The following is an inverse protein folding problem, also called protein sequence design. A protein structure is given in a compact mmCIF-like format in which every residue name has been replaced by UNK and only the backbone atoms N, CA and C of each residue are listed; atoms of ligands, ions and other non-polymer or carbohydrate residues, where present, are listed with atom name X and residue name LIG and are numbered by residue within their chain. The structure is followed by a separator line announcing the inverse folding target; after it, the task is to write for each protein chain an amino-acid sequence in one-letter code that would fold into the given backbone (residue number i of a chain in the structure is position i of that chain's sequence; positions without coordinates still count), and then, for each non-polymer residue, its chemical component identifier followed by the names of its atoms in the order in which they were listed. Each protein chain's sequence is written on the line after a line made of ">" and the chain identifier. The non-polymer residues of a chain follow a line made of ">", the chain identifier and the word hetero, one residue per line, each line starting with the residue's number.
data_IF_017966765899
#
_entry.id   IF_017966765899
#
_cell.length_a   1.000
_cell.length_b   1.000
_cell.length_c   1.000
_cell.angle_alpha   90.00
_cell.angle_beta   90.00
_cell.angle_gamma   90.00
#
_symmetry.space_group_name_H-M   'P 1'
#
loop_
_entity.id
_entity.type
_entity.pdbx_description
1 polymer ?
#
# COMPACT_ATOMS: atom_id res chain seq x y z
N UNK A 1 -15.47 -45.03 24.69
CA UNK A 1 -14.52 -45.23 23.31
C UNK A 1 -14.75 -43.61 22.74
N UNK A 2 -13.19 -42.90 22.95
CA UNK A 2 -13.40 -41.52 22.33
C UNK A 2 -13.48 -41.54 20.63
N UNK A 3 -14.07 -40.33 20.10
CA UNK A 3 -14.48 -40.52 18.66
C UNK A 3 -13.56 -39.83 17.82
N UNK A 4 -12.92 -40.76 16.80
CA UNK A 4 -11.59 -40.55 16.15
C UNK A 4 -11.54 -39.22 15.67
N UNK A 5 -12.35 -38.37 15.96
CA UNK A 5 -12.47 -37.17 15.74
C UNK A 5 -11.44 -36.10 16.95
N UNK A 6 -12.16 -36.67 17.94
CA UNK A 6 -11.67 -35.80 20.08
C UNK A 6 -10.15 -36.62 19.57
N UNK A 7 -9.80 -37.60 18.97
CA UNK A 7 -8.60 -38.02 19.04
C UNK A 7 -7.99 -37.72 18.38
N UNK A 8 -7.71 -37.45 17.09
CA UNK A 8 -7.23 -35.88 16.11
C UNK A 8 -7.33 -34.81 16.78
N UNK A 9 -8.42 -34.17 17.40
CA UNK A 9 -8.18 -32.50 18.04
C UNK A 9 -7.23 -32.87 19.00
N UNK A 10 -7.14 -33.64 19.55
CA UNK A 10 -6.31 -34.06 21.26
C UNK A 10 -4.69 -33.89 20.38
N UNK A 11 -4.28 -34.36 19.19
CA UNK A 11 -2.72 -34.63 18.67
C UNK A 11 -2.88 -33.30 17.94
N UNK A 12 -3.74 -32.28 17.82
CA UNK A 12 -3.54 -31.42 17.22
C UNK A 12 -3.23 -30.15 18.31
N UNK A 13 -4.02 -30.19 19.57
CA UNK A 13 -4.19 -29.40 20.47
C UNK A 13 -2.17 -29.98 21.26
N UNK A 14 -2.00 -30.83 21.26
CA UNK A 14 -0.67 -30.98 22.00
C UNK A 14 0.41 -30.79 21.03
N UNK A 15 -0.08 -31.02 19.39
CA UNK A 15 1.22 -30.41 17.97
C UNK A 15 1.05 -28.79 18.10
N UNK A 16 0.56 -28.15 18.32
CA UNK A 16 0.31 -26.58 18.69
C UNK A 16 0.78 -25.79 20.12
N UNK A 17 0.78 -26.71 21.14
CA UNK A 17 1.64 -26.25 22.08
C UNK A 17 3.21 -26.41 22.18
N UNK A 18 3.62 -27.35 21.20
CA UNK A 18 4.59 -27.66 20.88
C UNK A 18 5.04 -26.47 19.33
N UNK A 19 4.40 -25.58 18.80
CA UNK A 19 4.95 -25.15 17.65
C UNK A 19 4.89 -23.71 18.58
N UNK A 20 4.28 -23.10 19.46
CA UNK A 20 4.03 -22.15 20.47
C UNK A 20 5.39 -22.12 21.16
N UNK A 21 5.81 -23.16 21.76
CA UNK A 21 7.69 -23.04 22.84
C UNK A 21 8.45 -23.22 21.47
N UNK A 22 8.24 -23.47 20.62
CA UNK A 22 9.41 -23.14 19.34
C UNK A 22 9.25 -22.19 18.85
N UNK A 23 8.10 -21.20 18.45
CA UNK A 23 7.77 -20.31 18.26
C UNK A 23 8.61 -19.14 18.57
N UNK A 24 8.02 -19.37 19.64
CA UNK A 24 8.88 -18.29 21.10
C UNK A 24 10.27 -18.24 21.20
N UNK A 25 10.76 -19.60 21.35
CA UNK A 25 12.28 -19.99 21.18
C UNK A 25 12.80 -19.14 19.75
N UNK A 26 12.40 -19.50 18.56
CA UNK A 26 12.92 -19.04 17.22
C UNK A 26 12.39 -17.46 17.43
N UNK A 27 11.64 -16.37 18.05
CA UNK A 27 11.35 -15.29 18.44
C UNK A 27 12.90 -14.74 19.16
N UNK A 28 12.83 -15.05 19.83
CA UNK A 28 14.47 -14.90 21.05
C UNK A 28 15.47 -15.01 20.00
N UNK A 29 15.98 -15.66 19.23
CA UNK A 29 16.82 -15.76 18.18
C UNK A 29 17.02 -14.66 17.40
N UNK A 30 15.80 -14.75 16.82
CA UNK A 30 15.39 -13.31 15.50
C UNK A 30 15.89 -11.91 16.07
N UNK A 31 15.59 -11.84 17.35
CA UNK A 31 15.99 -11.10 18.48
C UNK A 31 17.23 -11.09 18.62
N UNK A 32 18.10 -11.65 18.71
CA UNK A 32 19.63 -11.77 18.64
C UNK A 32 20.29 -11.25 17.45
N UNK A 33 19.74 -11.83 16.48
CA UNK A 33 19.64 -11.00 15.15
C UNK A 33 19.41 -9.76 14.67
N UNK A 34 18.20 -9.60 15.24
CA UNK A 34 18.03 -8.04 14.90
C UNK A 34 19.10 -6.97 15.64
N UNK A 35 19.64 -7.39 17.06
CA UNK A 35 20.55 -6.25 17.38
C UNK A 35 21.71 -6.49 16.79
N UNK A 36 21.91 -7.67 16.24
CA UNK A 36 23.34 -7.59 15.35
C UNK A 36 23.63 -6.64 14.56
N UNK A 37 22.24 -7.03 13.68
CA UNK A 37 21.88 -6.17 12.75
C UNK A 37 22.07 -4.59 13.11
N UNK A 38 21.62 -4.40 13.75
CA UNK A 38 21.52 -2.84 14.46
C UNK A 38 22.75 -2.02 14.59
N UNK A 39 23.53 -2.57 15.15
CA UNK A 39 24.97 -2.45 16.06
C UNK A 39 25.63 -2.59 14.51
N UNK A 40 25.36 -3.40 13.03
CA UNK A 40 26.56 -3.36 12.15
C UNK A 40 25.77 -2.52 11.07
N UNK A 41 24.85 -2.22 11.51
CA UNK A 41 24.05 -1.27 10.27
C UNK A 41 23.46 -2.30 8.94
N UNK A 42 23.06 -3.18 9.02
CA UNK A 42 22.63 -4.05 8.40
C UNK A 42 21.02 -3.82 7.82
N UNK A 43 20.75 -4.22 6.82
CA UNK A 43 19.05 -4.07 6.88
C UNK A 43 18.55 -5.55 7.03
N UNK A 44 17.02 -5.02 7.65
CA UNK A 44 16.40 -6.12 8.00
C UNK A 44 16.07 -7.30 6.89
N UNK A 45 15.74 -7.12 5.82
CA UNK A 45 15.93 -8.25 4.94
C UNK A 45 17.15 -8.49 3.83
N UNK A 46 16.67 -9.84 3.91
CA UNK A 46 17.84 -10.23 3.26
C UNK A 46 17.52 -11.22 2.31
N UNK A 47 17.35 -10.92 1.39
CA UNK A 47 16.90 -11.95 -0.09
C UNK A 47 17.43 -13.49 -0.46
N UNK A 48 18.98 -13.33 -0.50
CA UNK A 48 19.67 -14.15 -0.40
C UNK A 48 19.65 -15.33 0.33
N UNK A 49 19.31 -14.61 1.79
CA UNK A 49 19.30 -15.44 3.05
C UNK A 49 17.81 -15.95 2.79
N UNK A 50 16.62 -15.56 2.42
CA UNK A 50 15.66 -15.84 2.93
C UNK A 50 15.23 -17.48 1.55
N UNK A 51 16.07 -16.95 0.38
CA UNK A 51 15.58 -18.04 -0.75
C UNK A 51 16.67 -19.13 0.30
N UNK A 52 17.76 -19.32 0.90
CA UNK A 52 18.32 -20.32 1.17
C UNK A 52 17.31 -21.00 2.73
N UNK A 53 16.66 -20.18 3.48
CA UNK A 53 16.05 -21.07 4.52
C UNK A 53 14.65 -21.62 3.57
N UNK A 54 14.09 -20.64 2.56
CA UNK A 54 13.15 -21.54 2.01
C UNK A 54 13.41 -22.70 1.33
N UNK A 55 14.55 -22.99 0.73
CA UNK A 55 14.86 -24.29 -0.15
C UNK A 55 15.34 -25.25 1.09
N UNK A 56 16.02 -24.80 1.71
CA UNK A 56 16.30 -25.81 3.05
C UNK A 56 14.86 -25.80 3.78
N UNK A 57 13.50 -25.21 3.97
CA UNK A 57 12.67 -25.62 4.41
C UNK A 57 11.77 -27.18 3.67
N UNK A 58 11.83 -26.60 2.40
CA UNK A 58 11.29 -27.62 1.74
C UNK A 58 11.91 -29.32 1.95
N UNK A 59 13.03 -29.11 1.78
CA UNK A 59 13.85 -30.37 1.90
C UNK A 59 13.49 -31.56 3.31
N UNK A 60 13.10 -30.42 4.44
CA UNK A 60 13.21 -31.13 5.61
C UNK A 60 11.70 -32.09 5.83
N UNK A 61 10.72 -31.40 4.84
CA UNK A 61 9.96 -32.45 4.66
C UNK A 61 9.29 -33.46 3.76
N UNK A 62 9.54 -34.78 4.71
CA UNK A 62 9.34 -35.83 4.06
C UNK A 62 8.30 -36.35 2.93
N UNK A 63 7.18 -35.57 3.01
CA UNK A 63 6.14 -35.85 2.62
C UNK A 63 5.87 -34.83 1.25
N UNK A 64 5.79 -35.05 -0.06
CA UNK A 64 6.16 -34.31 -1.25
C UNK A 64 5.00 -33.07 -1.34
N UNK A 65 3.63 -33.94 -0.61
CA UNK A 65 2.23 -33.36 -0.98
C UNK A 65 2.34 -32.22 -0.14
N UNK A 66 2.95 -31.84 1.05
CA UNK A 66 2.68 -31.11 2.23
C UNK A 66 3.81 -29.96 1.86
N UNK A 67 4.95 -30.03 1.45
CA UNK A 67 6.16 -28.95 0.72
C UNK A 67 5.78 -27.92 0.88
N UNK A 68 4.82 -27.72 -0.14
CA UNK A 68 4.12 -26.28 -1.14
C UNK A 68 3.42 -25.24 0.55
N UNK A 69 2.76 -26.25 0.56
CA UNK A 69 1.97 -25.29 2.22
C UNK A 69 2.98 -24.77 3.26
N UNK A 70 4.36 -26.45 3.44
CA UNK A 70 5.16 -25.62 4.45
C UNK A 70 6.02 -24.84 4.08
N UNK A 71 6.33 -24.66 2.80
CA UNK A 71 6.74 -23.27 2.55
C UNK A 71 6.20 -21.73 2.76
N UNK A 72 4.70 -22.00 2.38
CA UNK A 72 4.20 -20.59 2.27
C UNK A 72 4.20 -20.49 4.15
N UNK A 73 3.59 -21.71 5.23
CA UNK A 73 4.28 -21.38 6.42
C UNK A 73 5.05 -20.70 6.92
N UNK A 74 6.54 -21.23 6.16
CA UNK A 74 7.86 -20.63 6.38
C UNK A 74 7.89 -19.27 6.10
N UNK A 75 7.78 -19.19 4.82
CA UNK A 75 7.33 -17.79 4.49
C UNK A 75 6.88 -16.30 5.47
N UNK A 76 5.14 -16.74 5.58
CA UNK A 76 4.76 -16.31 6.75
C UNK A 76 5.43 -16.04 8.56
N UNK A 77 6.35 -16.74 8.70
CA UNK A 77 6.79 -17.12 9.86
C UNK A 77 7.93 -16.57 9.84
N UNK A 78 8.71 -15.94 8.59
CA UNK A 78 9.46 -15.04 8.53
C UNK A 78 9.14 -13.91 8.15
N UNK A 79 7.65 -13.47 7.64
CA UNK A 79 7.25 -11.93 7.78
C UNK A 79 6.85 -11.73 8.92
N UNK A 80 5.91 -12.57 9.88
CA UNK A 80 6.23 -12.18 11.08
C UNK A 80 7.46 -11.66 11.92
N UNK A 81 8.08 -12.41 11.83
CA UNK A 81 9.32 -12.34 12.44
C UNK A 81 9.92 -10.95 12.13
N UNK A 82 10.51 -10.79 10.56
CA UNK A 82 10.44 -9.15 10.36
C UNK A 82 9.81 -8.32 10.84
N UNK A 83 8.32 -8.15 10.89
CA UNK A 83 7.67 -7.59 11.43
C UNK A 83 8.09 -7.21 13.12
N UNK A 84 8.68 -8.16 14.09
CA UNK A 84 9.06 -7.82 15.29
C UNK A 84 10.14 -7.32 15.13
N UNK A 85 10.85 -7.65 14.42
CA UNK A 85 12.70 -6.86 14.32
C UNK A 85 12.34 -5.45 14.22
N UNK A 86 11.15 -5.21 13.26
CA UNK A 86 11.36 -3.98 13.04
C UNK A 86 10.78 -3.33 14.05
N UNK A 87 9.55 -3.30 14.77
CA UNK A 87 8.53 -2.99 16.56
C UNK A 87 9.88 -2.79 16.97
N UNK A 88 10.64 -3.93 17.54
CA UNK A 88 11.84 -4.01 18.60
C UNK A 88 12.92 -2.91 17.74
N UNK A 89 13.51 -2.89 16.81
CA UNK A 89 14.26 -1.85 16.64
C UNK A 89 13.78 -0.19 16.50
N UNK A 90 12.43 0.00 16.73
CA UNK A 90 12.05 1.20 16.71
C UNK A 90 11.81 1.55 15.34
N UNK A 91 11.68 0.74 14.17
CA UNK A 91 11.48 0.83 13.02
C UNK A 91 10.14 0.92 12.08
N UNK A 92 9.15 0.00 13.07
CA UNK A 92 8.09 0.03 12.86
C UNK A 92 6.65 1.14 12.44
N UNK A 93 7.60 2.23 11.84
CA UNK A 93 6.75 3.24 11.61
C UNK A 93 6.29 3.47 10.39
N UNK A 94 4.69 3.79 9.56
CA UNK A 94 4.73 3.97 8.70
C UNK A 94 3.88 5.34 8.43
N UNK A 95 4.25 6.44 7.89
CA UNK A 95 4.05 7.18 7.50
C UNK A 95 2.59 7.66 6.54
N UNK A 96 1.67 8.46 6.59
CA UNK A 96 0.34 8.72 5.53
C UNK A 96 -0.02 9.95 5.79
N UNK A 97 -0.89 10.48 4.85
CA UNK A 97 -0.90 11.89 5.00
C UNK A 97 -2.76 11.77 5.26
N UNK A 98 -2.76 12.67 6.40
CA UNK A 98 -4.32 12.76 6.61
C UNK A 98 -4.69 13.00 7.95
N UNK A 99 -5.41 12.55 8.60
CA UNK A 99 -5.72 12.10 10.09
C UNK A 99 -6.64 10.39 9.97
N UNK A 100 -6.41 10.00 11.46
CA UNK A 100 -7.05 8.39 11.43
C UNK A 100 -8.39 8.11 10.77
N UNK A 101 -8.25 7.13 10.11
CA UNK A 101 -9.77 7.19 9.20
C UNK A 101 -9.70 7.64 7.95
N UNK A 102 -8.97 8.18 7.45
CA UNK A 102 -9.00 8.51 6.25
C UNK A 102 -8.32 7.61 5.63
N UNK A 103 -8.70 7.43 3.78
CA UNK A 103 -7.99 6.24 3.56
C UNK A 103 -6.78 5.83 2.88
N UNK A 104 -5.72 6.94 3.20
CA UNK A 104 -4.32 6.71 3.46
C UNK A 104 -4.22 5.92 4.58
N UNK A 105 -5.12 6.35 5.75
CA UNK A 105 -4.75 5.29 7.54
C UNK A 105 -5.29 4.27 7.05
N UNK A 106 -6.12 3.93 6.56
CA UNK A 106 -7.42 2.53 6.06
C UNK A 106 -6.19 1.45 5.26
N UNK A 107 -5.23 2.14 4.25
CA UNK A 107 -4.52 1.34 3.44
C UNK A 107 -3.31 0.94 4.51
N UNK A 108 -2.69 2.09 4.76
CA UNK A 108 -1.73 1.59 5.87
C UNK A 108 -2.01 0.85 6.65
N UNK A 109 -3.33 0.91 7.60
CA UNK A 109 -3.43 -0.42 8.55
C UNK A 109 -3.41 -2.17 8.05
N UNK A 110 -4.11 -1.78 6.70
CA UNK A 110 -4.32 -3.19 5.82
C UNK A 110 -2.90 -3.49 5.52
N UNK A 111 -1.53 -2.35 5.75
CA UNK A 111 -0.51 -3.33 4.79
C UNK A 111 0.11 -3.64 5.94
N UNK A 112 0.22 -2.36 7.29
CA UNK A 112 1.09 -2.52 8.54
C UNK A 112 -0.13 -2.50 9.81
N UNK A 113 -0.45 -3.58 9.88
CA UNK A 113 -1.51 -4.04 11.15
C UNK A 113 -0.90 -3.14 12.79
N UNK A 114 0.24 -4.03 12.64
CA UNK A 114 1.28 -3.63 13.63
C UNK A 114 1.94 -2.40 14.05
N UNK A 115 2.49 -1.47 13.09
CA UNK A 115 3.03 -0.24 12.49
C UNK A 115 2.44 0.96 13.43
N UNK A 116 3.42 1.25 14.12
CA UNK A 116 2.79 2.94 14.57
C UNK A 116 2.77 4.06 13.50
N UNK A 117 1.45 4.33 13.37
CA UNK A 117 0.65 5.15 12.40
C UNK A 117 0.87 6.52 12.66
N UNK A 118 2.19 6.96 11.71
CA UNK A 118 2.74 8.73 12.07
C UNK A 118 1.58 9.73 10.90
N UNK A 119 1.08 10.38 11.17
CA UNK A 119 0.14 11.43 10.33
C UNK A 119 1.06 12.23 10.06
N UNK A 120 0.75 12.95 8.68
CA UNK A 120 1.61 14.13 7.69
C UNK A 120 0.04 14.73 7.67
N UNK A 121 0.62 16.07 7.70
CA UNK A 121 -0.34 17.01 7.05
C UNK A 121 -0.30 17.00 5.33
N UNK A 122 1.17 16.71 4.96
CA UNK A 122 1.08 16.77 3.22
C UNK A 122 1.93 15.52 3.05
N UNK A 123 1.38 15.32 1.42
CA UNK A 123 2.60 14.07 0.90
C UNK A 123 3.72 14.24 1.19
N UNK A 124 3.85 15.53 0.78
CA UNK A 124 5.65 16.14 0.61
C UNK A 124 6.40 15.36 2.15
N UNK A 125 5.94 15.99 3.72
CA UNK A 125 6.00 15.32 4.84
C UNK A 125 5.77 14.01 5.16
N UNK A 126 4.99 13.47 3.95
CA UNK A 126 5.17 11.58 3.88
C UNK A 126 6.59 11.26 3.40
N UNK A 127 6.96 11.45 2.50
CA UNK A 127 8.22 11.61 1.46
C UNK A 127 9.23 11.88 2.50
N UNK A 128 9.33 12.91 3.09
CA UNK A 128 10.47 13.77 4.09
C UNK A 128 11.28 12.82 5.30
N UNK A 129 9.77 12.30 5.73
CA UNK A 129 9.52 11.20 7.12
C UNK A 129 9.86 10.11 6.88
N UNK A 130 9.55 9.40 5.73
CA UNK A 130 10.51 8.34 5.00
C UNK A 130 12.07 8.37 4.62
N UNK A 131 11.95 10.11 3.69
CA UNK A 131 13.91 10.16 3.66
C UNK A 131 14.62 10.37 4.70
N UNK A 132 14.39 10.78 5.66
CA UNK A 132 14.72 11.62 7.25
C UNK A 132 14.72 10.20 7.93
N UNK A 133 14.09 9.01 8.01
CA UNK A 133 13.97 7.60 8.52
C UNK A 133 13.46 7.97 10.04
N UNK A 134 12.21 8.90 9.60
CA UNK A 134 11.23 9.39 10.64
C UNK A 134 10.50 7.61 10.41
N UNK A 135 10.24 7.50 9.28
CA UNK A 135 9.60 6.42 9.12
C UNK A 135 10.15 5.26 8.32
N UNK A 136 10.03 4.25 8.16
CA UNK A 136 10.22 3.21 7.25
C UNK A 136 9.74 3.13 6.24
N UNK A 137 8.31 3.18 6.36
CA UNK A 137 7.29 3.31 5.08
C UNK A 137 6.92 4.83 5.24
N UNK A 138 6.18 4.70 3.45
CA UNK A 138 5.10 6.04 3.26
C UNK A 138 4.31 5.48 2.69
N UNK A 139 2.91 5.34 3.16
CA UNK A 139 1.82 5.03 2.21
C UNK A 139 0.82 6.11 1.54
N UNK A 140 1.19 6.66 0.03
CA UNK A 140 0.52 7.34 -0.24
C UNK A 140 -0.09 7.27 -1.66
N UNK A 141 -1.43 7.53 -2.26
CA UNK A 141 -2.69 7.18 -3.29
C UNK A 141 -1.82 7.81 -4.33
N UNK A 142 -1.64 7.17 -5.26
CA UNK A 142 -0.99 7.13 -6.56
C UNK A 142 -2.12 6.93 -7.60
N UNK A 143 -3.32 6.42 -7.89
CA UNK A 143 -4.18 6.73 -8.74
C UNK A 143 -5.41 5.98 -8.23
N UNK A 144 -6.56 6.68 -8.75
CA UNK A 144 -7.90 6.29 -8.41
C UNK A 144 -8.39 6.00 -9.76
N UNK A 145 -9.13 4.81 -9.70
CA UNK A 145 -9.80 4.62 -11.11
C UNK A 145 -11.03 5.60 -11.50
N UNK A 146 -11.59 6.28 -11.25
CA UNK A 146 -12.51 7.66 -11.55
C UNK A 146 -11.80 8.51 -11.82
N UNK A 147 -11.27 9.01 -10.66
CA UNK A 147 -10.23 10.52 -10.61
C UNK A 147 -9.26 10.43 -11.47
N UNK A 148 -8.75 9.31 -11.62
CA UNK A 148 -6.87 9.31 -12.25
C UNK A 148 -6.34 9.40 -11.57
N UNK A 149 -5.13 10.20 -11.84
CA UNK A 149 -3.51 10.07 -11.63
C UNK A 149 -3.36 10.77 -10.14
N UNK A 150 -3.03 10.73 -9.01
CA UNK A 150 -2.75 11.88 -8.51
C UNK A 150 -1.35 12.25 -8.73
N UNK A 151 -1.47 13.53 -9.44
CA UNK A 151 -0.07 13.65 -10.16
C UNK A 151 1.02 14.34 -9.16
N UNK A 152 0.88 14.96 -8.44
CA UNK A 152 1.59 15.47 -7.12
C UNK A 152 2.26 14.33 -6.39
N UNK A 153 2.00 13.01 -6.52
CA UNK A 153 2.51 12.04 -5.62
C UNK A 153 3.96 11.66 -6.81
N UNK A 154 3.27 11.20 -8.37
CA UNK A 154 3.87 11.34 -9.14
C UNK A 154 5.48 12.26 -9.36
N UNK A 155 4.99 13.71 -9.09
CA UNK A 155 5.88 14.44 -9.01
C UNK A 155 7.29 14.54 -7.80
N UNK A 156 6.61 13.84 -6.54
CA UNK A 156 7.05 13.58 -5.25
C UNK A 156 8.14 12.45 -5.47
N UNK A 157 7.92 11.42 -6.50
CA UNK A 157 8.42 10.36 -6.81
C UNK A 157 9.90 10.62 -7.51
N UNK A 158 9.27 11.67 -8.39
CA UNK A 158 10.45 12.11 -9.49
C UNK A 158 11.34 12.87 -8.48
N UNK A 159 11.19 13.70 -7.17
CA UNK A 159 12.29 14.46 -6.72
C UNK A 159 12.78 13.53 -5.39
N UNK A 160 12.41 12.79 -5.09
CA UNK A 160 13.36 11.75 -4.00
C UNK A 160 13.71 11.05 -4.66
N UNK A 161 14.96 10.83 -5.39
CA UNK A 161 15.94 9.71 -6.08
C UNK A 161 16.01 8.71 -5.12
N UNK A 162 15.97 9.07 -3.60
CA UNK A 162 16.64 7.99 -2.52
C UNK A 162 15.97 6.99 -1.94
N UNK A 163 14.04 7.50 -2.64
CA UNK A 163 12.79 6.60 -2.07
C UNK A 163 12.52 5.52 -3.20
N UNK A 164 11.79 3.97 -3.18
CA UNK A 164 11.81 3.50 -4.01
C UNK A 164 10.31 2.85 -3.80
N UNK A 165 9.24 2.42 -4.70
CA UNK A 165 8.32 2.34 -4.71
C UNK A 165 8.29 0.68 -4.32
N UNK A 166 7.98 0.12 -2.99
CA UNK A 166 8.32 -1.07 -2.47
C UNK A 166 7.36 -2.34 -2.74
N UNK A 167 5.58 -1.85 -3.13
CA UNK A 167 4.51 -2.54 -2.86
C UNK A 167 3.39 -0.84 -3.57
N UNK A 168 2.61 -2.01 -3.85
CA UNK A 168 1.33 -1.53 -4.28
C UNK A 168 -0.55 -2.21 -3.50
N UNK A 169 -0.98 -1.31 -2.82
CA UNK A 169 -2.32 -1.59 -2.57
C UNK A 169 -3.65 -1.26 -3.28
N UNK A 170 -4.07 -1.77 -3.89
CA UNK A 170 -5.92 -1.75 -4.62
C UNK A 170 -6.72 -1.61 -3.26
N UNK A 171 -6.94 -0.30 -2.94
CA UNK A 171 -7.92 -0.18 -1.71
C UNK A 171 -9.34 -0.07 -2.18
N UNK A 172 -10.91 -0.81 -2.25
CA UNK A 172 -11.84 -0.30 -3.04
C UNK A 172 -12.22 0.54 -2.23
N UNK A 173 -12.89 1.98 -2.64
CA UNK A 173 -13.32 3.29 -2.32
C UNK A 173 -15.01 2.74 -1.92
N UNK A 174 -15.41 1.88 -0.74
CA UNK A 174 -16.70 2.41 -0.33
C UNK A 174 -17.64 3.76 0.37
N UNK A 175 -18.64 4.30 -0.54
CA UNK A 175 -19.04 5.52 0.57
C UNK A 175 -19.94 5.40 1.08
N UNK A 176 -20.51 5.47 2.35
CA UNK A 176 -21.45 5.26 3.30
C UNK A 176 -22.16 6.33 3.88
N UNK A 177 -23.22 6.39 4.04
CA UNK A 177 -24.14 7.44 5.26
C UNK A 177 -24.06 7.16 6.33
N UNK A 178 -22.96 7.66 7.49
CA UNK A 178 -23.06 7.75 8.28
C UNK A 178 -23.61 8.54 9.75
N UNK A 179 -24.04 8.09 10.79
CA UNK A 179 -24.97 9.24 11.42
C UNK A 179 -24.76 8.78 12.85
N UNK A 180 -25.14 9.69 13.94
CA UNK A 180 -25.13 9.00 15.21
C UNK A 180 -25.89 8.43 15.33
N UNK A 181 -25.79 7.10 16.50
CA UNK A 181 -26.46 5.78 16.93
C UNK A 181 -27.86 6.05 16.79
N UNK A 182 -29.10 5.54 16.18
CA UNK A 182 -30.12 5.50 16.23
C UNK A 182 -31.16 6.83 15.66
N UNK A 183 -30.15 7.24 14.47
CA UNK A 183 -30.80 8.79 13.76
C UNK A 183 -31.73 7.90 12.48
N UNK A 184 -32.79 8.51 12.18
CA UNK A 184 -33.51 8.17 10.95
C UNK A 184 -33.00 8.91 9.43
N UNK A 185 -33.74 8.50 8.52
CA UNK A 185 -32.98 9.20 7.21
C UNK A 185 -34.19 10.36 7.27
N UNK A 186 -34.91 10.16 7.92
CA UNK A 186 -35.78 11.82 7.74
C UNK A 186 -35.47 12.56 8.68
N UNK A 187 -34.68 12.14 9.87
CA UNK A 187 -34.02 13.74 10.52
C UNK A 187 -33.06 14.46 9.66
N UNK A 188 -32.53 13.71 8.84
CA UNK A 188 -31.34 14.91 8.10
C UNK A 188 -31.82 15.91 7.75
N UNK A 189 -31.17 17.06 7.67
CA UNK A 189 -30.86 18.32 7.02
C UNK A 189 -29.41 18.67 6.41
N UNK A 190 -28.22 17.80 6.61
CA UNK A 190 -27.17 17.96 6.15
C UNK A 190 -26.07 17.43 5.84
N UNK A 191 -25.44 16.66 4.60
CA UNK A 191 -24.69 16.02 4.22
C UNK A 191 -23.11 16.72 4.75
N UNK A 192 -22.03 15.33 5.55
CA UNK A 192 -20.59 16.62 4.74
C UNK A 192 -19.62 15.40 4.58
N UNK A 193 -18.71 16.02 3.53
CA UNK A 193 -17.96 14.93 3.00
C UNK A 193 -16.94 15.41 2.08
N UNK A 194 -15.47 14.97 2.33
CA UNK A 194 -14.62 15.10 0.70
C UNK A 194 -15.54 15.93 -0.15
N UNK A 195 -15.05 16.33 -1.08
CA UNK A 195 -15.82 17.01 -2.40
C UNK A 195 -15.94 16.17 -3.43
N UNK A 196 -15.42 15.39 -3.92
CA UNK A 196 -14.95 14.13 -4.28
C UNK A 196 -16.38 13.05 -3.51
N UNK A 197 -15.86 12.77 -2.53
CA UNK A 197 -17.12 11.43 -2.40
C UNK A 197 -18.46 12.37 -2.45
N UNK A 198 -18.88 13.60 -2.27
CA UNK A 198 -19.76 14.27 -2.29
C UNK A 198 -20.58 14.05 -3.63
N UNK A 199 -19.83 14.10 -4.83
CA UNK A 199 -19.87 14.16 -6.01
C UNK A 199 -20.56 12.81 -6.84
N UNK A 200 -19.30 10.93 -5.80
CA UNK A 200 -19.47 10.84 -5.83
C UNK A 200 -20.80 10.22 -5.83
N UNK A 201 -21.40 10.24 -5.00
CA UNK A 201 -22.99 9.90 -3.97
C UNK A 201 -23.57 10.82 -4.52
N UNK A 202 -23.29 11.86 -5.21
CA UNK A 202 -24.57 12.74 -5.88
C UNK A 202 -26.08 12.58 -6.16
N UNK A 203 -25.83 11.10 -7.03
CA UNK A 203 -27.24 10.48 -7.38
C UNK A 203 -28.41 9.97 -5.93
N UNK A 204 -27.89 9.83 -4.45
CA UNK A 204 -28.08 9.22 -3.78
C UNK A 204 -28.87 10.49 -2.93
N UNK A 205 -28.17 11.58 -2.98
CA UNK A 205 -28.31 12.92 -2.14
C UNK A 205 -29.42 13.48 -2.65
N UNK A 206 -29.33 13.87 -4.14
CA UNK A 206 -30.60 14.27 -5.20
C UNK A 206 -31.90 13.51 -4.98
N UNK A 207 -31.69 12.08 -4.63
CA UNK A 207 -33.07 11.23 -4.60
C UNK A 207 -33.52 11.67 -3.11
N UNK A 208 -32.81 11.98 -1.72
CA UNK A 208 -33.39 12.38 -0.69
C UNK A 208 -33.42 13.59 -0.53
N UNK A 209 -33.48 14.58 -1.71
CA UNK A 209 -32.97 16.20 -1.32
C UNK A 209 -32.17 16.76 -0.02
N UNK A 210 -30.81 15.74 0.05
CA UNK A 210 -29.79 16.23 1.23
C UNK A 210 -29.10 16.96 0.93
N UNK A 211 -28.93 18.28 0.80
CA UNK A 211 -27.92 18.85 0.78
C UNK A 211 -26.66 18.92 1.41
N UNK A 212 -25.74 19.00 0.95
CA UNK A 212 -23.93 18.42 1.16
C UNK A 212 -23.34 19.98 1.35
N UNK A 213 -22.36 19.39 1.93
CA UNK A 213 -21.24 20.77 2.43
C UNK A 213 -19.44 19.72 2.36
N UNK A 214 -18.72 20.49 1.86
CA UNK A 214 -17.25 19.97 1.69
C UNK A 214 -16.56 20.48 3.01
N UNK A 215 -16.00 18.92 3.18
CA UNK A 215 -15.23 19.18 4.12
C UNK A 215 -13.33 18.64 3.99
N UNK A 216 -12.44 18.99 4.34
CA UNK A 216 -11.09 18.80 3.74
C UNK A 216 -10.71 17.46 3.71
N UNK A 217 -11.37 16.09 4.16
CA UNK A 217 -11.38 15.02 4.22
C UNK A 217 -12.81 14.44 4.34
N UNK A 218 -12.67 12.55 4.41
CA UNK A 218 -13.75 12.15 4.63
C UNK A 218 -14.11 11.74 6.44
N UNK A 219 -12.84 11.87 6.86
CA UNK A 219 -12.58 11.05 7.94
C UNK A 219 -12.80 12.60 9.00
N UNK A 220 -12.24 13.51 8.70
CA UNK A 220 -12.87 14.94 9.31
C UNK A 220 -14.46 15.27 9.35
N UNK A 221 -15.17 14.98 8.47
CA UNK A 221 -16.49 14.99 8.25
C UNK A 221 -17.04 14.11 9.46
N UNK A 222 -16.45 12.92 9.37
CA UNK A 222 -17.53 11.83 10.38
C UNK A 222 -16.99 12.17 11.13
N UNK A 223 -15.84 12.93 11.88
CA UNK A 223 -15.46 13.19 13.52
C UNK A 223 -16.44 14.47 13.93
N UNK A 224 -16.23 15.44 12.61
CA UNK A 224 -17.52 16.40 12.44
C UNK A 224 -18.72 16.15 13.45
N UNK A 225 -19.37 14.78 12.54
CA UNK A 225 -20.87 14.47 12.77
C UNK A 225 -20.70 13.88 14.18
N UNK A 226 -19.86 13.22 14.48
CA UNK A 226 -19.47 12.50 16.02
C UNK A 226 -19.59 13.45 17.07
N UNK A 227 -18.39 14.59 16.82
CA UNK A 227 -18.45 15.90 17.88
C UNK A 227 -19.69 16.48 17.92
N UNK A 228 -20.64 16.89 17.09
CA UNK A 228 -20.95 17.75 17.14
C UNK A 228 -22.34 17.41 17.69
N UNK A 229 -22.70 15.66 18.37
CA UNK A 229 -23.66 15.62 19.01
C UNK A 229 -25.52 16.00 18.16
N UNK A 230 -25.34 16.32 17.15
CA UNK A 230 -26.53 16.72 16.24
C UNK A 230 -26.95 15.78 15.15
N UNK A 231 -28.20 15.09 15.60
CA UNK A 231 -28.57 14.07 14.93
C UNK A 231 -29.53 13.95 13.46
N UNK A 232 -29.07 15.64 13.26
CA UNK A 232 -29.82 16.05 11.82
C UNK A 232 -29.02 15.96 10.71
N UNK A 233 -27.18 16.14 11.29
CA UNK A 233 -26.47 15.94 10.29
C UNK A 233 -25.79 13.88 10.33
N UNK A 234 -25.36 14.31 8.99
CA UNK A 234 -24.67 12.86 8.58
C UNK A 234 -23.40 13.31 7.79
N UNK A 235 -22.39 12.08 7.82
CA UNK A 235 -21.42 12.25 7.02
C UNK A 235 -20.62 10.93 6.12
N UNK A 236 -20.39 11.75 4.48
CA UNK A 236 -20.03 10.34 4.13
C UNK A 236 -18.69 9.54 4.02
N UNK A 237 -18.57 8.46 4.64
CA UNK A 237 -16.97 7.92 4.88
C UNK A 237 -17.04 6.79 4.90
N UNK A 238 -16.17 5.86 5.31
CA UNK A 238 -15.90 4.18 4.79
C UNK A 238 -16.13 3.78 6.30
N UNK A 239 -16.78 2.50 6.49
CA UNK A 239 -17.09 1.68 7.55
C UNK A 239 -15.73 1.45 8.38
N UNK A 240 -14.67 1.94 8.13
CA UNK A 240 -13.79 1.68 9.01
C UNK A 240 -14.00 3.39 10.02
N UNK A 241 -14.38 4.47 9.39
CA UNK A 241 -14.46 5.35 9.70
C UNK A 241 -15.43 5.47 10.93
N UNK A 242 -16.57 4.71 10.22
CA UNK A 242 -18.01 4.74 10.99
C UNK A 242 -17.28 4.17 12.57
N UNK A 243 -16.90 3.07 12.85
CA UNK A 243 -15.84 2.30 13.44
C UNK A 243 -15.42 3.13 14.44
N UNK A 244 -14.41 3.47 13.89
CA UNK A 244 -13.54 4.72 15.02
C UNK A 244 -13.98 5.81 15.64
N UNK A 245 -14.83 6.50 14.83
CA UNK A 245 -16.06 7.49 15.59
C UNK A 245 -17.27 7.41 16.31
N UNK A 246 -17.51 5.79 16.72
CA UNK A 246 -18.47 5.50 17.28
C UNK A 246 -20.05 5.99 16.32
N UNK A 247 -19.87 5.71 15.10
CA UNK A 247 -21.04 6.35 14.39
C UNK A 247 -21.75 4.92 13.36
N UNK A 248 -22.99 4.89 13.30
CA UNK A 248 -23.64 4.40 12.43
C UNK A 248 -23.74 4.22 11.13
N UNK A 249 -23.64 3.12 10.04
CA UNK A 249 -23.81 3.39 9.28
C UNK A 249 -25.41 2.75 8.81
N UNK A 250 -25.78 3.92 8.57
CA UNK A 250 -27.28 4.28 8.06
C UNK A 250 -28.20 3.45 6.80
N UNK A 251 -26.88 3.92 5.75
CA UNK A 251 -27.03 3.61 4.43
C UNK A 251 -25.79 3.37 3.81
N UNK A 252 -25.25 1.93 3.70
CA UNK A 252 -24.07 1.01 2.84
C UNK A 252 -23.93 1.66 1.69
N UNK A 253 -22.68 1.61 0.79
CA UNK A 253 -22.94 2.11 -0.87
C UNK A 253 -23.38 2.86 -1.11
N UNK A 254 -23.65 4.21 -1.09
CA UNK A 254 -24.42 5.17 -1.56
C UNK A 254 -23.57 5.99 -2.56
N UNK A 255 -22.25 5.42 -2.93
CA UNK A 255 -21.94 5.69 -4.32
C UNK A 255 -22.17 5.04 -5.56
N UNK A 256 -22.40 5.92 -6.25
CA UNK A 256 -23.06 5.56 -8.02
C UNK A 256 -22.80 4.18 -8.71
N UNK A 257 -20.84 4.43 -8.62
CA UNK A 257 -20.53 3.64 -9.19
C UNK A 257 -19.41 2.70 -8.63
N UNK A 258 -20.39 1.36 -8.09
CA UNK A 258 -19.54 0.44 -7.25
C UNK A 258 -17.62 0.02 -7.28
N UNK A 259 -17.15 0.41 -8.54
CA UNK A 259 -15.76 0.05 -8.73
C UNK A 259 -14.57 0.89 -8.27
N UNK A 260 -15.30 1.92 -7.88
CA UNK A 260 -14.29 2.59 -7.47
C UNK A 260 -12.95 2.16 -6.61
N UNK A 261 -11.90 2.19 -6.77
CA UNK A 261 -10.38 1.55 -6.17
C UNK A 261 -9.47 2.78 -6.21
N UNK A 262 -9.24 3.18 -5.12
CA UNK A 262 -7.79 3.91 -4.64
C UNK A 262 -6.05 2.77 -4.80
N UNK A 263 -5.49 2.78 -5.82
CA UNK A 263 -4.12 2.47 -5.72
C UNK A 263 -3.56 3.41 -4.93
N UNK A 264 -2.75 2.94 -4.16
CA UNK A 264 -1.22 3.30 -2.75
C UNK A 264 -0.03 2.69 -3.45
N UNK A 265 1.05 3.36 -3.18
CA UNK A 265 2.11 2.94 -3.17
C UNK A 265 2.40 2.71 -1.97
N UNK A 266 3.76 2.15 -1.43
CA UNK A 266 4.41 2.13 -0.62
C UNK A 266 5.87 2.21 -0.69
N UNK A 267 6.03 3.68 -0.06
CA UNK A 267 7.87 4.18 -0.26
C UNK A 267 8.54 3.36 0.70
N UNK A 268 9.59 3.41 0.57
CA UNK A 268 10.80 2.84 1.36
C UNK A 268 12.35 3.64 0.41
N UNK A 269 13.57 3.40 1.82
CA UNK A 269 14.59 3.54 1.29
C UNK A 269 15.31 2.59 1.28
N UNK A 270 15.02 1.42 0.86
CA UNK A 270 15.68 0.35 0.75
C UNK A 270 15.57 0.29 -0.81
N UNK A 271 16.14 -0.41 -1.43
CA UNK A 271 16.23 -0.87 -2.80
C UNK A 271 15.63 -2.28 -2.74
N UNK A 272 14.22 -2.27 -3.86
CA UNK A 272 13.64 -3.64 -3.64
C UNK A 272 14.49 -4.41 -4.55
N UNK A 273 14.75 -5.76 -4.75
CA UNK A 273 15.52 -6.56 -5.32
C UNK A 273 14.81 -7.76 -6.18
N UNK A 274 13.08 -8.14 -5.79
CA UNK A 274 12.12 -8.98 -6.48
C UNK A 274 11.00 -8.54 -6.19
N UNK A 275 10.28 -8.90 -7.31
CA UNK A 275 8.98 -8.75 -7.87
C UNK A 275 8.58 -8.93 -8.99
N UNK A 276 7.08 -8.66 -9.00
CA UNK A 276 6.77 -9.11 -11.19
C UNK A 276 6.04 -7.96 -11.95
N UNK A 277 6.78 -6.90 -11.58
CA UNK A 277 6.49 -5.46 -11.70
C UNK A 277 7.56 -4.80 -11.10
N UNK A 278 7.76 -3.86 -12.17
CA UNK A 278 8.84 -2.56 -11.98
C UNK A 278 8.53 -1.22 -12.43
N UNK A 279 8.66 -0.41 -12.34
CA UNK A 279 8.43 0.80 -12.97
C UNK A 279 9.74 2.10 -13.04
N UNK A 280 9.39 2.10 -14.15
CA UNK A 280 10.63 3.24 -14.93
C UNK A 280 10.24 5.16 -14.77
N UNK A 281 11.28 5.68 -14.35
CA UNK A 281 11.32 7.08 -14.63
C UNK A 281 12.22 7.49 -15.82
N UNK A 282 11.57 7.97 -16.77
CA UNK A 282 13.04 8.91 -17.98
C UNK A 282 12.30 9.95 -18.21
N UNK A 283 13.71 10.49 -19.04
CA UNK A 283 13.76 11.93 -19.46
C UNK A 283 13.77 11.64 -21.36
N UNK A 284 13.25 12.21 -21.94
CA UNK A 284 13.74 12.06 -23.41
C UNK A 284 13.89 13.71 -24.10
N UNK A 285 14.72 13.71 -24.94
CA UNK A 285 15.11 14.98 -25.98
C UNK A 285 13.62 15.31 -27.05
N UNK A 286 13.16 16.15 -26.67
CA UNK A 286 11.57 17.18 -27.14
C UNK A 286 12.03 16.77 -28.63
N UNK A 287 11.67 15.37 -29.43
CA UNK A 287 11.84 15.67 -30.94
C UNK A 287 10.68 14.63 -31.39
N UNK A 288 10.24 14.89 -32.46
CA UNK A 288 9.43 13.95 -32.86
C UNK A 288 9.89 12.54 -32.93
N UNK A 289 8.82 11.41 -32.58
CA UNK A 289 9.17 9.81 -32.62
C UNK A 289 10.17 9.37 -31.48
N UNK A 290 11.09 10.16 -30.46
CA UNK A 290 11.49 9.98 -29.55
C UNK A 290 10.39 9.35 -28.29
N UNK A 291 9.49 9.47 -27.96
CA UNK A 291 8.32 8.47 -27.08
C UNK A 291 8.43 6.95 -28.28
N UNK A 292 8.26 7.07 -29.39
CA UNK A 292 7.80 6.32 -30.42
C UNK A 292 8.77 4.47 -29.84
N UNK A 293 9.90 5.39 -30.16
CA UNK A 293 11.36 4.80 -30.38
C UNK A 293 11.44 4.21 -28.73
N UNK A 294 11.16 4.30 -27.29
CA UNK A 294 11.25 4.21 -26.49
C UNK A 294 10.29 3.18 -26.26
N UNK A 295 9.13 3.21 -26.69
CA UNK A 295 7.93 2.01 -26.90
C UNK A 295 8.28 0.44 -27.51
N UNK A 296 8.88 1.46 -28.28
CA UNK A 296 9.57 0.18 -29.55
C UNK A 296 10.76 -0.54 -28.69
N UNK A 297 11.42 0.25 -27.78
CA UNK A 297 12.53 -0.82 -27.36
C UNK A 297 11.55 -1.61 -26.30
N UNK A 298 11.13 -1.07 -25.18
CA UNK A 298 9.66 -2.17 -24.30
C UNK A 298 9.41 -3.20 -24.99
N UNK A 299 8.24 -2.98 -26.10
CA UNK A 299 7.79 -3.81 -27.02
C UNK A 299 8.81 -5.04 -27.41
N UNK A 300 10.03 -4.59 -28.15
CA UNK A 300 11.00 -5.72 -28.61
C UNK A 300 11.51 -6.31 -27.45
N UNK A 301 11.42 -5.66 -26.52
CA UNK A 301 12.07 -6.54 -25.52
C UNK A 301 11.25 -7.64 -24.84
N UNK A 302 10.25 -7.82 -25.27
CA UNK A 302 8.92 -8.73 -24.74
C UNK A 302 8.72 -8.19 -23.43
N UNK A 303 8.27 -6.64 -22.99
CA UNK A 303 7.46 -6.39 -21.74
C UNK A 303 6.08 -6.18 -22.19
N UNK A 304 5.21 -6.42 -21.22
CA UNK A 304 4.06 -5.50 -21.39
C UNK A 304 4.00 -4.28 -20.93
N UNK A 305 3.58 -2.96 -20.81
CA UNK A 305 3.62 -1.61 -20.51
C UNK A 305 2.07 -1.73 -19.59
N UNK A 306 1.70 -1.81 -18.55
CA UNK A 306 0.69 -1.55 -17.71
C UNK A 306 -0.13 -0.41 -17.73
N UNK A 307 0.67 0.41 -17.94
CA UNK A 307 0.67 1.92 -17.61
C UNK A 307 1.89 3.11 -18.16
N UNK A 308 1.25 4.23 -18.55
CA UNK A 308 2.68 5.52 -19.03
C UNK A 308 1.97 6.47 -18.90
N UNK A 309 2.59 7.66 -18.23
CA UNK A 309 2.25 8.76 -17.62
C UNK A 309 3.33 9.92 -18.07
N UNK A 310 2.77 11.07 -17.94
CA UNK A 310 3.79 11.99 -18.65
C UNK A 310 3.51 13.28 -17.55
N UNK A 311 4.57 13.56 -17.25
CA UNK A 311 4.51 15.24 -16.49
C UNK A 311 5.65 16.08 -16.72
N UNK A 312 5.43 17.50 -16.98
CA UNK A 312 6.18 18.52 -17.16
C UNK A 312 7.32 18.53 -16.22
N UNK A 313 8.32 18.55 -16.78
CA UNK A 313 10.08 18.74 -15.60
C UNK A 313 9.56 19.97 -14.93
N UNK A 314 10.06 19.71 -13.90
CA UNK A 314 10.21 20.79 -12.49
C UNK A 314 10.98 21.88 -13.18
N UNK A 315 10.86 23.29 -13.19
CA UNK A 315 11.87 24.20 -13.79
C UNK A 315 12.57 24.12 -15.47
N UNK A 316 12.00 23.19 -16.00
CA UNK A 316 11.93 23.26 -17.30
C UNK A 316 10.73 23.50 -18.41
N UNK A 317 11.06 24.87 -18.33
CA UNK A 317 9.54 24.60 -19.80
C UNK A 317 9.27 23.85 -20.96
N UNK A 318 8.53 23.18 -21.13
CA UNK A 318 8.01 22.05 -22.12
C UNK A 318 8.89 21.00 -21.82
N UNK A 319 9.33 20.77 -21.07
CA UNK A 319 10.10 19.11 -20.90
C UNK A 319 9.36 18.56 -20.27
N UNK A 320 9.29 16.97 -20.32
CA UNK A 320 8.66 16.46 -19.70
C UNK A 320 9.73 15.01 -19.14
N UNK A 321 8.83 14.58 -17.83
CA UNK A 321 9.35 13.32 -17.77
C UNK A 321 8.00 12.09 -17.84
N UNK A 322 8.52 10.87 -17.85
CA UNK A 322 7.61 10.11 -18.22
C UNK A 322 7.86 8.68 -17.17
N UNK A 323 6.78 8.13 -16.84
CA UNK A 323 6.27 7.22 -15.73
C UNK A 323 6.21 6.32 -16.89
N UNK A 324 6.53 4.26 -16.18
CA UNK A 324 5.80 3.65 -17.15
C UNK A 324 6.17 2.37 -16.14
N UNK A 325 4.83 1.80 -16.05
CA UNK A 325 4.81 0.53 -15.41
C UNK A 325 5.28 -0.71 -16.33
N UNK A 326 6.03 -1.90 -15.97
CA UNK A 326 6.20 -3.10 -16.79
C UNK A 326 6.09 -4.06 -16.04
N UNK A 327 5.79 -5.15 -16.55
CA UNK A 327 4.80 -6.45 -16.41
C UNK A 327 6.54 -7.38 -16.33
N UNK A 328 7.19 -7.76 -15.36
CA UNK A 328 8.33 -8.71 -15.44
C UNK A 328 9.16 -8.61 -14.13
N UNK A 329 10.21 -9.55 -14.39
CA UNK A 329 10.84 -9.83 -13.43
C UNK A 329 12.40 -8.65 -13.39
N UNK A 330 12.62 -7.75 -12.70
CA UNK A 330 13.47 -7.06 -13.11
C UNK A 330 14.83 -7.19 -12.03
N UNK A 331 15.37 -8.65 -12.48
CA UNK A 331 16.34 -9.63 -12.08
C UNK A 331 16.57 -10.22 -13.08
N UNK A 332 15.64 -10.40 -14.17
CA UNK A 332 16.40 -11.02 -14.98
C UNK A 332 17.20 -10.27 -16.12
N UNK A 333 18.11 -11.36 -17.09
CA UNK A 333 18.99 -10.83 -17.84
C UNK A 333 18.17 -10.04 -18.66
N UNK A 334 17.11 -9.78 -19.36
CA UNK A 334 16.29 -9.41 -20.16
C UNK A 334 16.25 -8.04 -19.96
N UNK A 335 15.87 -7.85 -18.67
CA UNK A 335 15.88 -6.95 -17.96
C UNK A 335 17.05 -5.69 -17.85
N UNK A 336 18.08 -6.56 -17.89
CA UNK A 336 19.59 -5.73 -17.44
C UNK A 336 19.71 -5.01 -18.95
N UNK A 337 19.17 -5.89 -19.80
CA UNK A 337 19.67 -5.38 -21.39
C UNK A 337 18.25 -4.15 -22.11
N UNK A 338 17.15 -4.91 -21.74
CA UNK A 338 16.18 -3.51 -21.43
C UNK A 338 16.74 -1.85 -20.89
N UNK A 339 17.33 -2.22 -19.80
CA UNK A 339 17.94 -0.55 -19.28
C UNK A 339 19.24 -0.19 -19.75
N UNK A 340 20.01 -1.25 -20.55
CA UNK A 340 21.06 -0.73 -21.48
C UNK A 340 20.63 0.03 -22.69
N UNK A 341 19.61 -0.75 -23.15
CA UNK A 341 18.84 0.03 -24.19
C UNK A 341 18.45 1.27 -24.24
N UNK A 342 17.09 1.41 -23.15
CA UNK A 342 16.91 2.71 -22.26
C UNK A 342 17.76 3.55 -22.46
N UNK A 343 18.75 3.73 -21.67
CA UNK A 343 19.94 4.62 -21.33
C UNK A 343 20.57 5.14 -22.93
N UNK A 344 20.76 4.44 -24.46
CA UNK A 344 20.69 5.28 -25.04
C UNK A 344 19.90 5.83 -25.73
N UNK A 345 19.06 5.81 -25.76
CA UNK A 345 17.93 6.52 -25.95
C UNK A 345 17.33 7.40 -25.72
N UNK A 346 17.24 7.02 -23.96
CA UNK A 346 16.75 8.66 -22.69
C UNK A 346 17.87 9.07 -22.62
N UNK A 347 17.65 10.23 -22.25
CA UNK A 347 18.28 11.39 -21.52
C UNK A 347 18.98 10.68 -20.09
N UNK A 348 17.63 10.42 -19.65
CA UNK A 348 17.88 9.90 -17.79
C UNK A 348 16.80 8.80 -17.91
N UNK A 349 17.48 7.56 -17.35
CA UNK A 349 16.05 6.41 -17.02
C UNK A 349 16.52 6.38 -15.80
N UNK A 350 15.78 6.09 -14.87
CA UNK A 350 15.38 5.71 -13.30
C UNK A 350 14.48 4.57 -12.89
N UNK A 351 15.25 3.56 -12.53
CA UNK A 351 14.32 2.22 -11.64
C UNK A 351 13.68 3.24 -10.18
N UNK A 352 12.35 3.18 -10.23
CA UNK A 352 11.54 3.94 -9.49
C UNK A 352 10.63 3.08 -8.46
N UNK A 353 10.69 1.53 -8.81
CA UNK A 353 10.02 0.74 -7.95
C UNK A 353 10.44 -0.74 -8.43
N UNK A 354 10.07 -1.54 -7.85
CA UNK A 354 9.94 -2.86 -7.82
C UNK A 354 8.69 -4.03 -6.93
N UNK A 355 7.69 -4.42 -7.38
CA UNK A 355 7.05 -4.91 -6.28
C UNK A 355 5.67 -6.09 -7.18
N UNK A 356 5.15 -6.53 -6.25
CA UNK A 356 4.57 -8.42 -6.38
C UNK A 356 3.14 -7.41 -6.66
N UNK A 357 1.88 -8.23 -7.29
CA UNK A 357 0.76 -7.93 -8.05
C UNK A 357 0.40 -9.30 -8.60
#
# INVERSE_FOLDING_TARGET
>A
MMDALEQARREIDTVDAQLAALFERRMKAVLSVAEYKKAHGLPIFDAAREKVVLDKAEARIGDPALRPYYRDHVQNMMDVAKQYEAEVLGRNRAAYQGVEGAFAHIALRALFPHAEAVSCPTWDEVFDAVEKGDAAHGVVPFENSHAGDVSAVLDLCYNHPGLWVVDVYDLPISQNLLVLPGTQLSDLTRVYSHQQAIAQSETFLKQFGLPATAMPNTAMAAKFVAESGDRTKAAIASVETAALYGLEVLVPSINTDGDNTTRFIVLCREKPTAGNRFSLLFTLDNKPGKLAEVIQVIGASGYDMESIKSRPLPHVPFDYYFYVELVGDPAAEKTAALLRELNHVCRTVRLLGVYTK
#
